data_IF_665253544689
#
_entry.id   IF_665253544689
#
_cell.length_a   1.000
_cell.length_b   1.000
_cell.length_c   1.000
_cell.angle_alpha   90.00
_cell.angle_beta   90.00
_cell.angle_gamma   90.00
#
_symmetry.space_group_name_H-M   'P 1'
#
loop_
_entity.id
_entity.type
_entity.pdbx_description
1 polymer ?
#
# COMPACT_ATOMS: atom_id res chain seq x y z
N UNK A 1 33.26 18.12 -41.14
CA UNK A 1 31.88 19.00 -41.52
C UNK A 1 30.63 18.14 -41.27
N UNK A 2 29.92 18.44 -40.09
CA UNK A 2 28.86 18.15 -39.53
C UNK A 2 27.47 18.07 -40.85
N UNK A 3 27.09 17.15 -40.93
CA UNK A 3 25.65 16.77 -42.36
C UNK A 3 24.26 17.73 -41.39
N UNK A 4 24.63 19.21 -41.11
CA UNK A 4 23.19 20.11 -40.53
C UNK A 4 23.58 20.40 -38.88
N UNK A 5 22.73 21.22 -38.45
CA UNK A 5 22.44 21.48 -37.32
C UNK A 5 21.50 20.68 -36.43
N UNK A 6 21.82 20.35 -35.07
CA UNK A 6 21.10 19.45 -34.11
C UNK A 6 20.22 20.17 -32.92
N UNK A 7 19.25 20.18 -33.10
CA UNK A 7 19.27 20.44 -31.72
C UNK A 7 19.51 20.25 -30.33
N UNK A 8 19.57 20.72 -29.30
CA UNK A 8 20.09 20.46 -27.78
C UNK A 8 19.05 19.74 -27.10
N UNK A 9 18.67 18.27 -26.99
CA UNK A 9 18.04 17.70 -26.26
C UNK A 9 18.49 16.15 -26.85
N UNK A 10 17.95 14.97 -26.01
CA UNK A 10 18.46 14.18 -26.09
C UNK A 10 17.84 13.77 -26.75
N UNK A 11 19.28 12.47 -27.58
CA UNK A 11 18.66 12.34 -28.88
C UNK A 11 18.04 9.97 -28.33
N UNK A 12 17.21 10.29 -29.07
CA UNK A 12 16.08 8.82 -28.68
C UNK A 12 16.51 7.68 -28.93
N UNK A 13 17.47 7.89 -30.21
CA UNK A 13 17.62 6.43 -30.48
C UNK A 13 18.70 6.13 -30.43
N UNK A 14 18.57 4.90 -29.82
CA UNK A 14 19.90 4.57 -29.04
C UNK A 14 21.41 4.18 -29.67
N UNK A 15 21.44 4.15 -30.89
CA UNK A 15 22.68 4.08 -32.01
C UNK A 15 23.34 5.04 -32.12
N UNK A 16 22.42 6.31 -32.59
CA UNK A 16 23.28 7.32 -32.67
C UNK A 16 23.60 8.15 -31.37
N UNK A 17 22.42 8.03 -30.60
CA UNK A 17 23.19 8.73 -28.93
C UNK A 17 24.70 8.08 -28.92
N UNK A 18 24.63 6.75 -28.85
CA UNK A 18 25.90 6.11 -28.52
C UNK A 18 27.35 6.42 -29.43
N UNK A 19 26.97 6.75 -30.70
CA UNK A 19 27.93 7.39 -31.69
C UNK A 19 28.23 8.83 -31.81
N UNK A 20 27.08 9.47 -30.90
CA UNK A 20 27.14 10.82 -30.82
C UNK A 20 28.09 10.65 -29.48
N UNK A 21 27.86 10.29 -28.51
CA UNK A 21 28.20 9.85 -27.40
C UNK A 21 29.79 9.52 -27.53
N UNK A 22 30.35 9.04 -28.38
CA UNK A 22 31.27 8.99 -28.38
C UNK A 22 32.25 9.91 -29.27
N UNK A 23 31.73 10.37 -30.31
CA UNK A 23 32.43 11.63 -30.70
C UNK A 23 32.48 12.52 -30.08
N UNK A 24 31.55 13.11 -29.46
CA UNK A 24 31.18 14.57 -28.80
C UNK A 24 32.45 14.32 -27.46
N UNK A 25 32.25 13.53 -26.71
CA UNK A 25 32.71 12.88 -25.63
C UNK A 25 34.39 12.94 -26.22
N UNK A 26 34.84 12.21 -26.93
CA UNK A 26 36.17 12.53 -27.78
C UNK A 26 36.77 14.08 -28.31
N UNK A 27 35.57 14.96 -28.59
CA UNK A 27 35.72 15.97 -29.10
C UNK A 27 36.12 16.95 -27.60
N UNK A 28 35.14 17.08 -26.55
CA UNK A 28 35.41 17.47 -25.25
C UNK A 28 36.49 17.69 -25.00
N UNK A 29 36.81 15.89 -24.94
CA UNK A 29 38.54 15.45 -24.32
C UNK A 29 39.83 16.37 -25.05
N UNK A 30 39.51 16.10 -26.58
CA UNK A 30 40.53 16.99 -27.19
C UNK A 30 40.47 18.80 -26.79
N UNK A 31 39.28 19.47 -26.58
CA UNK A 31 39.61 20.81 -26.29
C UNK A 31 40.18 20.91 -25.16
N UNK A 32 39.33 19.87 -24.45
CA UNK A 32 40.24 20.13 -22.54
C UNK A 32 41.47 20.15 -22.68
N UNK A 33 42.37 19.32 -23.55
CA UNK A 33 43.27 19.11 -23.97
C UNK A 33 44.05 20.33 -23.92
N UNK A 34 43.33 21.02 -24.96
CA UNK A 34 44.05 21.98 -26.04
C UNK A 34 44.17 23.57 -24.91
N UNK A 35 43.09 23.62 -24.33
CA UNK A 35 42.58 24.35 -23.87
C UNK A 35 44.58 24.33 -22.13
N UNK A 36 44.42 23.08 -21.65
CA UNK A 36 45.26 22.74 -20.45
C UNK A 36 46.75 23.41 -21.44
N UNK A 37 47.11 22.54 -22.28
CA UNK A 37 48.17 23.05 -23.20
C UNK A 37 48.21 24.41 -23.36
N UNK A 38 47.25 25.11 -23.99
CA UNK A 38 47.50 26.75 -24.32
C UNK A 38 47.76 27.77 -23.22
N UNK A 39 46.89 27.43 -22.49
CA UNK A 39 46.61 28.55 -21.18
C UNK A 39 47.55 27.83 -20.29
N UNK A 40 47.78 26.54 -20.04
CA UNK A 40 48.62 26.74 -18.84
C UNK A 40 47.83 25.91 -17.92
N UNK A 41 46.71 25.85 -17.71
CA UNK A 41 45.21 25.55 -17.07
C UNK A 41 45.26 23.69 -17.06
N UNK A 42 45.15 23.72 -15.28
CA UNK A 42 44.71 22.38 -14.78
C UNK A 42 43.32 22.36 -15.20
N UNK A 43 42.91 21.25 -15.75
CA UNK A 43 41.80 20.56 -16.08
C UNK A 43 41.46 19.33 -15.92
N UNK A 44 39.85 18.99 -15.33
CA UNK A 44 39.68 17.75 -14.61
C UNK A 44 37.99 17.50 -15.42
N UNK A 45 38.12 16.62 -16.06
CA UNK A 45 36.43 16.08 -17.06
C UNK A 45 36.38 14.45 -16.11
N UNK A 46 34.68 14.24 -15.69
CA UNK A 46 34.33 13.22 -15.44
C UNK A 46 33.29 12.82 -16.29
N UNK A 47 33.04 11.55 -16.62
CA UNK A 47 31.48 11.92 -17.53
C UNK A 47 31.32 10.16 -17.24
N UNK A 48 30.14 9.71 -17.06
CA UNK A 48 29.78 8.64 -16.75
C UNK A 48 28.19 8.76 -17.90
N UNK A 49 28.30 7.61 -18.64
CA UNK A 49 27.43 7.29 -19.35
C UNK A 49 26.11 6.34 -19.07
N UNK A 50 25.35 6.45 -19.68
CA UNK A 50 23.71 6.13 -19.55
C UNK A 50 23.92 4.46 -18.84
N UNK A 51 24.62 3.92 -19.14
CA UNK A 51 25.14 2.97 -18.22
C UNK A 51 26.30 3.00 -17.20
N UNK A 52 26.41 3.97 -16.49
CA UNK A 52 27.56 3.91 -14.96
C UNK A 52 28.94 3.89 -15.25
N UNK A 53 29.26 3.58 -17.17
CA UNK A 53 30.53 3.35 -17.12
C UNK A 53 31.04 4.68 -16.67
N UNK A 54 32.01 4.92 -16.46
CA UNK A 54 33.28 5.87 -15.95
C UNK A 54 34.04 6.43 -17.43
N UNK A 55 34.39 7.33 -17.94
CA UNK A 55 35.60 7.83 -18.45
C UNK A 55 36.03 9.31 -17.61
N UNK A 56 37.28 9.34 -18.06
CA UNK A 56 38.18 10.76 -17.37
C UNK A 56 39.12 10.54 -17.64
N UNK A 57 39.30 12.15 -17.41
CA UNK A 57 40.59 12.98 -17.99
C UNK A 57 40.99 13.55 -17.51
N UNK A 58 42.79 14.03 -17.23
CA UNK A 58 42.71 14.60 -16.16
C UNK A 58 44.24 15.26 -17.07
N UNK A 59 44.38 16.51 -17.17
CA UNK A 59 45.70 17.09 -17.33
C UNK A 59 46.98 17.14 -16.93
N UNK A 60 46.65 17.18 -15.45
CA UNK A 60 47.57 17.40 -14.41
C UNK A 60 48.25 15.60 -14.60
N UNK A 61 49.73 15.72 -14.26
CA UNK A 61 50.58 14.71 -14.28
C UNK A 61 50.18 14.24 -13.50
N UNK A 62 49.97 14.64 -12.30
CA UNK A 62 49.55 14.23 -10.49
C UNK A 62 48.62 13.70 -10.25
N UNK A 63 47.74 13.22 -11.56
CA UNK A 63 46.36 12.68 -11.69
C UNK A 63 44.99 13.24 -11.03
N UNK A 64 43.59 12.76 -11.34
CA UNK A 64 42.53 12.94 -11.41
C UNK A 64 42.66 12.97 -10.10
N UNK A 65 43.28 12.34 -8.91
CA UNK A 65 42.58 12.30 -7.35
C UNK A 65 43.05 13.87 -6.38
N UNK A 66 44.60 14.19 -7.15
CA UNK A 66 44.94 15.36 -7.01
C UNK A 66 44.43 16.80 -7.04
N UNK A 67 43.65 16.31 -8.52
CA UNK A 67 43.28 17.84 -9.04
C UNK A 67 41.88 17.98 -8.24
N UNK A 68 41.40 16.44 -8.12
CA UNK A 68 39.76 17.07 -6.99
C UNK A 68 40.02 17.26 -5.57
N UNK A 69 41.48 16.56 -4.83
CA UNK A 69 41.81 17.03 -3.43
C UNK A 69 41.95 18.56 -3.68
N UNK A 70 42.86 18.80 -4.61
CA UNK A 70 42.76 20.98 -5.01
C UNK A 70 41.30 21.35 -5.42
N UNK A 71 40.25 20.67 -5.98
CA UNK A 71 39.29 21.26 -6.03
C UNK A 71 38.48 21.30 -4.87
N UNK A 72 38.37 20.38 -3.82
CA UNK A 72 37.74 20.47 -2.45
C UNK A 72 38.64 21.31 -2.04
N UNK A 73 39.81 21.63 -1.88
CA UNK A 73 40.40 22.83 -1.22
C UNK A 73 39.95 24.31 -1.20
N UNK A 74 39.96 24.36 -2.66
CA UNK A 74 39.23 25.40 -2.95
C UNK A 74 37.78 25.82 -2.99
N UNK A 75 37.02 24.74 -2.92
CA UNK A 75 35.34 24.53 -2.80
C UNK A 75 35.07 24.97 -1.32
N UNK A 76 36.00 24.63 -0.66
CA UNK A 76 36.07 24.30 0.55
C UNK A 76 36.86 25.12 1.57
N UNK A 77 37.68 26.02 1.15
CA UNK A 77 38.52 27.38 1.47
C UNK A 77 37.84 28.32 1.79
N UNK A 78 36.19 28.57 1.47
CA UNK A 78 35.60 29.55 2.16
C UNK A 78 35.00 29.13 3.52
N UNK A 79 35.47 27.31 3.68
CA UNK A 79 35.00 26.75 5.02
C UNK A 79 36.13 26.35 5.91
N UNK A 80 36.82 27.42 6.34
CA UNK A 80 37.96 26.87 7.21
C UNK A 80 38.42 25.33 7.38
N UNK A 81 39.71 24.59 6.56
CA UNK A 81 40.06 23.23 6.06
C UNK A 81 40.21 22.30 7.69
N UNK A 82 40.08 23.11 8.67
CA UNK A 82 39.74 22.23 9.74
C UNK A 82 38.63 22.02 10.12
N UNK A 83 37.39 22.40 9.60
CA UNK A 83 35.96 22.36 9.82
C UNK A 83 35.12 21.21 8.92
N UNK A 84 36.04 21.09 7.18
CA UNK A 84 35.25 20.62 6.50
C UNK A 84 36.19 18.54 6.53
N UNK A 85 37.00 18.80 7.15
CA UNK A 85 37.37 17.34 7.17
C UNK A 85 37.27 16.49 8.42
N UNK A 86 37.00 17.89 9.57
CA UNK A 86 36.29 16.93 10.61
C UNK A 86 34.61 16.96 10.97
N UNK A 87 33.94 18.00 9.70
CA UNK A 87 32.55 17.43 9.69
C UNK A 87 32.38 16.24 8.58
N UNK A 88 32.87 15.91 7.58
CA UNK A 88 33.24 14.79 6.78
C UNK A 88 33.31 13.89 7.78
N UNK A 89 34.48 13.61 8.55
CA UNK A 89 34.83 12.57 9.58
C UNK A 89 33.82 12.39 10.72
N UNK A 90 33.09 13.23 11.04
CA UNK A 90 31.81 13.55 12.12
C UNK A 90 30.60 12.94 11.26
N UNK A 91 30.19 13.19 10.45
CA UNK A 91 28.95 12.32 9.21
C UNK A 91 29.43 10.95 9.01
N UNK A 92 30.52 10.55 8.69
CA UNK A 92 31.20 9.30 8.74
C UNK A 92 30.68 8.33 9.90
N UNK A 93 31.56 9.14 11.08
CA UNK A 93 31.27 8.65 12.73
C UNK A 93 29.70 7.99 12.74
N UNK A 94 28.96 9.41 12.35
CA UNK A 94 27.73 9.45 12.94
C UNK A 94 26.77 8.39 11.50
N UNK A 95 27.25 8.48 10.84
CA UNK A 95 26.61 7.18 9.57
C UNK A 95 27.21 5.96 10.41
N UNK A 96 28.32 5.67 11.11
CA UNK A 96 28.56 4.29 11.74
C UNK A 96 27.96 3.74 12.84
N UNK A 97 27.42 5.23 13.63
CA UNK A 97 26.66 5.00 14.39
C UNK A 97 25.06 4.61 14.54
N UNK A 98 24.73 5.67 13.13
CA UNK A 98 23.44 4.72 12.92
C UNK A 98 23.53 3.37 11.89
N UNK A 99 24.39 2.73 11.28
CA UNK A 99 24.62 1.98 10.79
C UNK A 99 24.75 0.56 12.49
N UNK A 100 25.24 0.86 13.16
CA UNK A 100 25.08 -0.23 14.12
C UNK A 100 24.16 -0.11 14.68
N UNK A 101 23.50 0.67 14.85
CA UNK A 101 21.68 0.93 15.87
C UNK A 101 20.72 0.14 14.34
N UNK A 102 20.84 0.34 13.29
CA UNK A 102 20.21 -0.45 12.42
C UNK A 102 20.13 -1.97 12.28
N UNK A 103 21.93 -2.60 12.71
CA UNK A 103 22.00 -3.84 12.70
C UNK A 103 21.58 -4.45 14.38
N UNK A 104 21.43 -3.68 15.31
CA UNK A 104 21.18 -3.87 16.62
C UNK A 104 19.53 -4.39 16.29
N UNK A 105 18.90 -3.46 15.59
CA UNK A 105 17.29 -3.47 15.19
C UNK A 105 16.74 -4.58 14.12
N UNK A 106 17.90 -5.10 13.35
CA UNK A 106 17.80 -5.65 12.16
C UNK A 106 17.65 -7.48 13.34
N UNK A 107 18.83 -7.46 14.14
CA UNK A 107 19.36 -8.61 15.14
C UNK A 107 17.98 -8.81 15.77
N UNK A 108 17.40 -7.53 16.66
CA UNK A 108 16.15 -7.72 17.57
C UNK A 108 15.13 -7.86 16.72
N UNK A 109 15.14 -7.71 15.48
CA UNK A 109 13.56 -8.02 14.97
C UNK A 109 13.84 -9.62 14.22
N UNK A 110 15.04 -10.07 14.04
CA UNK A 110 15.01 -11.80 13.78
C UNK A 110 14.93 -12.27 15.26
N UNK A 111 15.04 -12.34 16.39
CA UNK A 111 15.14 -12.38 17.45
C UNK A 111 13.33 -12.61 18.10
N UNK A 112 12.33 -11.50 17.91
CA UNK A 112 11.29 -11.40 17.69
C UNK A 112 10.65 -12.45 16.78
N UNK A 113 11.37 -12.63 15.40
CA UNK A 113 10.55 -13.25 14.58
C UNK A 113 10.96 -15.36 14.47
N UNK A 114 11.06 -15.63 15.80
CA UNK A 114 12.16 -16.82 16.05
C UNK A 114 13.07 -16.99 15.48
N UNK A 115 14.32 -16.28 14.69
CA UNK A 115 14.98 -16.93 14.27
C UNK A 115 16.83 -16.24 15.02
N UNK A 116 17.71 -16.93 14.74
CA UNK A 116 19.31 -16.89 15.16
C UNK A 116 18.97 -16.69 16.73
N UNK A 117 17.44 -17.78 17.31
CA UNK A 117 17.69 -18.22 19.07
C UNK A 117 18.96 -18.83 19.81
N UNK A 118 19.13 -19.85 19.17
CA UNK A 118 20.18 -20.60 19.89
C UNK A 118 21.45 -19.96 20.04
N UNK A 119 21.74 -18.90 19.91
CA UNK A 119 22.69 -17.74 20.78
C UNK A 119 22.41 -17.38 21.91
N UNK A 120 21.09 -17.16 22.18
CA UNK A 120 20.88 -16.34 23.19
C UNK A 120 20.34 -17.02 24.69
N UNK A 121 20.92 -16.42 25.51
CA UNK A 121 20.66 -16.88 26.95
C UNK A 121 19.39 -17.03 27.71
N UNK A 122 19.41 -18.31 28.40
CA UNK A 122 17.73 -18.42 28.82
C UNK A 122 16.68 -17.12 29.46
N UNK A 123 17.42 -16.74 30.33
CA UNK A 123 17.14 -14.68 31.10
C UNK A 123 16.43 -14.32 29.81
N UNK A 124 17.27 -14.05 28.48
CA UNK A 124 17.01 -13.56 27.66
C UNK A 124 15.51 -13.78 26.72
N UNK A 125 15.87 -15.20 26.43
CA UNK A 125 14.74 -15.94 25.70
C UNK A 125 13.37 -15.56 26.48
N UNK A 126 13.30 -16.16 28.04
CA UNK A 126 12.54 -15.85 28.86
C UNK A 126 11.71 -14.19 29.08
N UNK A 127 12.67 -13.21 28.66
CA UNK A 127 12.22 -12.07 28.78
C UNK A 127 11.64 -11.97 27.08
N UNK A 128 11.94 -12.71 26.19
CA UNK A 128 11.24 -12.56 24.91
C UNK A 128 10.24 -13.67 24.57
N UNK A 129 9.94 -14.27 25.15
CA UNK A 129 8.58 -14.96 25.12
C UNK A 129 7.75 -13.89 25.49
N UNK A 130 7.91 -13.17 27.21
CA UNK A 130 7.20 -12.68 27.53
C UNK A 130 6.66 -11.04 26.86
N UNK A 131 7.67 -10.99 25.94
CA UNK A 131 7.42 -9.41 25.23
C UNK A 131 6.90 -10.03 24.53
N UNK A 132 7.07 -11.16 23.80
CA UNK A 132 6.24 -11.76 22.42
C UNK A 132 4.66 -11.85 22.75
N UNK A 133 4.66 -12.72 24.24
CA UNK A 133 3.36 -12.83 24.60
C UNK A 133 2.32 -12.00 25.71
N UNK A 134 2.95 -11.03 25.56
CA UNK A 134 2.23 -9.98 26.14
C UNK A 134 2.08 -9.32 25.00
N UNK A 135 2.61 -8.65 23.70
CA UNK A 135 2.24 -8.13 22.96
C UNK A 135 1.22 -8.96 21.72
N UNK A 136 1.62 -9.99 21.79
CA UNK A 136 0.05 -10.85 20.90
C UNK A 136 -1.24 -10.88 21.63
N UNK A 137 -1.26 -10.90 23.43
CA UNK A 137 -2.27 -10.74 23.72
C UNK A 137 -2.94 -9.45 23.75
N UNK A 138 -2.15 -8.28 23.86
CA UNK A 138 -2.68 -6.66 23.31
C UNK A 138 -3.31 -6.16 21.96
N UNK A 139 -2.36 -7.04 20.83
CA UNK A 139 -3.27 -7.23 19.39
C UNK A 139 -4.72 -8.27 19.56
N UNK A 140 -4.01 -9.21 19.66
CA UNK A 140 -5.67 -9.90 19.99
C UNK A 140 -6.78 -9.32 20.87
N UNK A 141 -6.87 -8.63 21.69
CA UNK A 141 -7.59 -8.20 22.47
C UNK A 141 -7.82 -6.35 22.00
N UNK A 142 -6.94 -5.92 21.11
CA UNK A 142 -7.55 -4.76 20.19
C UNK A 142 -8.14 -4.95 19.07
N UNK A 143 -8.12 -6.41 18.48
CA UNK A 143 -9.00 -6.90 17.30
C UNK A 143 -9.54 -7.23 17.69
N UNK A 144 -10.31 -8.16 18.91
CA UNK A 144 -11.63 -8.18 19.17
C UNK A 144 -12.69 -7.33 19.31
N UNK A 145 -12.05 -6.20 20.04
CA UNK A 145 -12.38 -4.86 20.33
C UNK A 145 -13.09 -4.24 19.01
N UNK A 146 -12.28 -4.21 17.95
CA UNK A 146 -12.53 -3.48 17.01
C UNK A 146 -13.32 -4.32 15.92
N UNK A 147 -13.32 -5.38 15.95
CA UNK A 147 -14.52 -6.56 15.31
C UNK A 147 -16.07 -5.65 16.63
N UNK A 148 -16.08 -6.16 17.65
CA UNK A 148 -17.09 -5.90 18.50
C UNK A 148 -17.68 -4.29 18.12
N UNK A 149 -16.49 -3.57 18.03
CA UNK A 149 -17.21 -2.39 17.67
C UNK A 149 -17.86 -1.80 16.48
N UNK A 150 -17.43 -2.37 15.23
CA UNK A 150 -17.85 -2.65 13.93
C UNK A 150 -19.29 -3.53 13.92
N UNK A 151 -19.31 -4.79 14.79
CA UNK A 151 -20.88 -4.99 14.86
C UNK A 151 -21.68 -4.47 15.42
N UNK A 152 -21.36 -3.41 16.01
CA UNK A 152 -22.75 -2.63 17.40
C UNK A 152 -22.78 -1.43 15.91
N UNK A 153 -21.78 -1.14 14.94
CA UNK A 153 -22.11 0.15 14.13
C UNK A 153 -22.95 -0.88 13.34
N UNK A 154 -22.75 -1.86 12.37
CA UNK A 154 -23.64 -2.37 11.50
C UNK A 154 -24.97 -2.60 12.41
N UNK A 155 -25.36 -3.20 13.40
CA UNK A 155 -26.48 -3.68 13.92
C UNK A 155 -27.05 -2.06 14.27
N UNK A 156 -26.64 -0.80 14.51
CA UNK A 156 -27.56 -0.08 14.89
C UNK A 156 -27.70 0.77 13.42
N UNK A 157 -27.12 0.28 12.19
CA UNK A 157 -27.58 1.05 11.05
C UNK A 157 -28.40 -0.15 10.42
N UNK A 158 -28.51 -1.53 10.43
CA UNK A 158 -29.87 -2.13 10.42
C UNK A 158 -30.95 -1.55 10.66
N UNK A 159 -31.25 -1.29 12.13
CA UNK A 159 -32.24 -0.91 12.91
C UNK A 159 -32.52 0.26 12.27
N UNK A 160 -32.13 1.67 12.06
CA UNK A 160 -31.84 2.84 11.07
C UNK A 160 -32.97 2.55 9.78
N UNK A 161 -32.17 1.37 9.20
CA UNK A 161 -32.43 1.09 8.12
C UNK A 161 -33.82 0.36 8.12
N UNK A 162 -34.07 -0.35 8.77
CA UNK A 162 -35.49 -1.50 9.24
C UNK A 162 -36.51 0.12 9.53
N UNK A 163 -36.42 0.61 10.33
CA UNK A 163 -37.35 1.69 10.78
C UNK A 163 -37.38 2.98 9.44
N UNK A 164 -36.50 3.26 8.86
CA UNK A 164 -36.81 4.12 7.43
C UNK A 164 -37.32 3.45 6.49
N UNK A 165 -37.45 1.75 6.41
CA UNK A 165 -38.12 1.20 5.52
C UNK A 165 -39.40 1.03 5.51
N UNK A 166 -39.95 0.77 7.12
CA UNK A 166 -41.37 1.27 7.82
C UNK A 166 -41.65 2.02 7.64
N UNK A 167 -41.25 3.07 7.69
CA UNK A 167 -41.81 4.69 7.44
C UNK A 167 -42.04 4.90 5.86
N UNK A 168 -41.07 4.54 5.15
CA UNK A 168 -41.63 4.92 3.24
C UNK A 168 -42.70 3.32 2.87
N UNK A 169 -42.78 2.79 3.81
CA UNK A 169 -43.73 1.51 3.53
C UNK A 169 -45.30 2.62 3.89
N UNK A 170 -45.25 2.93 4.99
CA UNK A 170 -46.35 3.35 5.45
C UNK A 170 -46.78 4.66 4.57
N UNK A 171 -45.80 5.54 4.19
CA UNK A 171 -46.11 6.75 2.84
C UNK A 171 -46.43 6.00 1.77
N UNK A 172 -46.29 4.94 1.27
CA UNK A 172 -46.65 4.36 -0.24
C UNK A 172 -47.80 4.02 -0.08
N UNK A 173 -48.19 3.38 1.02
CA UNK A 173 -50.03 3.01 1.67
C UNK A 173 -50.29 4.32 1.79
N UNK A 174 -49.99 5.27 2.28
CA UNK A 174 -50.89 6.27 2.04
C UNK A 174 -51.55 6.73 1.00
N UNK A 175 -49.79 6.75 0.09
CA UNK A 175 -50.09 7.40 -1.45
C UNK A 175 -51.18 6.67 -1.65
N UNK A 176 -50.88 5.29 -2.21
CA UNK A 176 -51.89 4.27 -2.74
C UNK A 176 -52.82 4.70 -2.77
N UNK A 177 -53.33 4.94 -1.06
CA UNK A 177 -55.00 5.23 -0.45
C UNK A 177 -55.20 6.37 -1.28
N UNK A 178 -54.45 7.42 -1.19
CA UNK A 178 -55.03 8.77 -1.67
C UNK A 178 -54.93 8.26 -2.64
N UNK A 179 -54.43 7.70 -4.13
CA UNK A 179 -54.26 7.87 -5.14
C UNK A 179 -55.54 6.57 -5.62
N UNK A 180 -56.09 6.12 -5.06
CA UNK A 180 -57.16 4.92 -4.79
C UNK A 180 -58.76 6.11 -4.70
N UNK A 181 -58.83 6.83 -3.50
CA UNK A 181 -59.89 7.55 -2.80
C UNK A 181 -59.50 8.49 -4.00
N UNK A 182 -59.09 9.25 -4.82
CA UNK A 182 -59.10 10.32 -6.12
C UNK A 182 -59.88 9.64 -7.22
N UNK A 183 -59.34 8.28 -7.18
CA UNK A 183 -59.54 7.25 -8.32
C UNK A 183 -61.33 7.12 -8.05
N UNK A 184 -61.69 6.72 -7.31
CA UNK A 184 -62.75 6.83 -6.55
C UNK A 184 -64.16 8.19 -6.30
N UNK A 185 -63.07 8.83 -6.34
CA UNK A 185 -63.90 10.59 -6.38
C UNK A 185 -64.31 11.19 -7.37
N UNK A 186 -63.72 10.63 -8.55
CA UNK A 186 -63.94 11.15 -10.36
C UNK A 186 -65.01 9.92 -10.79
N UNK A 187 -65.12 8.91 -10.13
CA UNK A 187 -66.69 7.57 -10.33
C UNK A 187 -67.44 8.25 -9.82
N UNK A 188 -67.77 9.05 -8.83
CA UNK A 188 -69.12 9.19 -8.07
C UNK A 188 -69.78 10.58 -8.73
N UNK A 189 -69.53 11.06 -9.49
CA UNK A 189 -70.54 11.90 -10.79
C UNK A 189 -71.50 11.13 -12.00
N UNK A 190 -71.26 9.74 -12.19
CA UNK A 190 -71.97 9.07 -13.09
C UNK A 190 -72.96 7.85 -12.04
N UNK A 191 -73.99 8.02 -12.40
CA UNK A 191 -75.03 7.11 -12.02
C UNK A 191 -76.22 6.98 -10.65
N UNK A 192 -76.81 7.94 -11.20
CA UNK A 192 -78.21 7.95 -9.82
C UNK A 192 -79.40 7.24 -11.08
N UNK A 193 -79.54 5.62 -11.20
CA UNK A 193 -80.42 5.34 -11.69
C UNK A 193 -80.51 3.49 -11.23
N UNK A 194 -81.19 3.53 -10.47
CA UNK A 194 -82.55 1.94 -10.93
C UNK A 194 -81.83 0.79 -10.67
N UNK A 195 -82.42 -0.04 -9.67
CA UNK A 195 -82.62 -0.90 -8.38
C UNK A 195 -83.15 -2.43 -9.64
N UNK A 196 -82.35 -3.77 -9.14
CA UNK A 196 -83.01 -4.71 -9.55
C UNK A 196 -82.51 -5.73 -10.60
N UNK A 197 -81.80 -6.44 -10.08
CA UNK A 197 -82.62 -8.21 -10.53
C UNK A 197 -81.49 -9.04 -11.75
N UNK A 198 -80.85 -9.66 -10.84
CA UNK A 198 -80.43 -11.09 -11.36
C UNK A 198 -79.36 -11.77 -12.24
N UNK A 199 -78.78 -12.29 -11.74
CA UNK A 199 -77.66 -14.29 -12.84
C UNK A 199 -76.47 -13.33 -13.23
N UNK A 200 -75.58 -14.62 -12.29
CA UNK A 200 -74.28 -15.31 -12.85
C UNK A 200 -73.77 -14.61 -13.99
N UNK A 201 -72.38 -14.37 -13.79
CA UNK A 201 -71.42 -14.57 -15.69
C UNK A 201 -70.25 -14.31 -14.74
N UNK A 202 -69.45 -15.74 -13.97
CA UNK A 202 -68.29 -15.77 -14.25
C UNK A 202 -67.39 -15.46 -15.24
N UNK A 203 -66.51 -14.64 -15.36
CA UNK A 203 -65.50 -14.17 -15.99
C UNK A 203 -64.19 -13.63 -15.59
N UNK A 204 -63.08 -13.99 -15.26
CA UNK A 204 -62.00 -13.78 -15.10
C UNK A 204 -61.66 -12.32 -15.88
N UNK A 205 -60.99 -11.35 -14.56
CA UNK A 205 -59.93 -10.57 -15.24
C UNK A 205 -58.21 -11.21 -14.20
N UNK A 206 -57.37 -11.37 -14.91
CA UNK A 206 -56.49 -11.77 -14.40
C UNK A 206 -55.44 -10.46 -14.69
N UNK A 207 -54.90 -9.89 -13.54
CA UNK A 207 -54.04 -8.93 -13.44
C UNK A 207 -53.01 -9.38 -12.55
N UNK A 208 -51.70 -9.62 -13.41
CA UNK A 208 -50.52 -10.50 -13.32
C UNK A 208 -49.17 -9.41 -12.15
N UNK A 209 -49.38 -10.43 -10.71
CA UNK A 209 -48.43 -9.90 -10.10
C UNK A 209 -47.07 -10.88 -10.14
N UNK A 210 -46.11 -10.42 -10.99
CA UNK A 210 -44.47 -10.66 -10.80
C UNK A 210 -44.59 -11.22 -9.94
N UNK A 211 -44.09 -12.68 -9.32
CA UNK A 211 -43.55 -13.67 -8.26
C UNK A 211 -42.39 -12.86 -8.52
N UNK A 212 -41.62 -11.57 -7.73
CA UNK A 212 -39.96 -11.69 -7.40
C UNK A 212 -39.64 -12.26 -6.65
N UNK A 213 -38.62 -13.33 -6.54
CA UNK A 213 -37.65 -14.32 -5.48
C UNK A 213 -37.94 -13.38 -4.32
N UNK A 214 -38.07 -13.95 -3.17
CA UNK A 214 -38.13 -14.35 -1.86
C UNK A 214 -36.82 -14.64 -1.54
N UNK A 215 -35.50 -13.95 -1.64
CA UNK A 215 -34.25 -14.02 -1.44
C UNK A 215 -33.70 -13.08 -1.14
N UNK A 216 -33.65 -12.31 0.34
CA UNK A 216 -32.98 -11.72 1.28
C UNK A 216 -33.19 -11.75 2.25
N UNK A 217 -32.39 -12.54 3.42
CA UNK A 217 -32.43 -12.22 4.89
C UNK A 217 -32.67 -13.27 5.91
N UNK A 218 -32.09 -14.24 6.15
CA UNK A 218 -32.24 -14.96 7.39
C UNK A 218 -31.49 -13.99 8.36
N UNK A 219 -31.84 -13.97 9.53
CA UNK A 219 -31.39 -13.56 10.56
C UNK A 219 -30.33 -14.53 11.34
N UNK A 220 -29.30 -13.97 10.84
CA UNK A 220 -28.58 -15.44 11.78
C UNK A 220 -29.04 -15.12 13.50
N UNK A 221 -29.61 -15.76 14.36
CA UNK A 221 -30.31 -16.24 15.20
C UNK A 221 -28.80 -16.99 16.05
N UNK A 222 -27.54 -16.02 16.28
CA UNK A 222 -26.42 -16.76 16.92
C UNK A 222 -26.54 -16.83 18.30
N UNK A 223 -26.55 -18.29 19.07
CA UNK A 223 -26.92 -18.27 20.15
C UNK A 223 -25.37 -17.96 20.95
N UNK A 224 -25.33 -17.31 21.10
CA UNK A 224 -23.57 -16.59 21.72
C UNK A 224 -23.97 -17.56 23.61
N UNK A 225 -23.24 -18.70 23.17
CA UNK A 225 -22.90 -19.59 23.88
C UNK A 225 -21.61 -20.46 23.61
N UNK A 226 -20.44 -19.36 24.01
CA UNK A 226 -18.91 -19.92 23.80
C UNK A 226 -18.26 -19.75 25.91
N UNK A 227 -18.36 -20.55 25.81
CA UNK A 227 -18.18 -20.62 27.35
C UNK A 227 -16.46 -20.47 27.59
N UNK A 228 -16.22 -19.73 28.08
CA UNK A 228 -14.25 -19.54 28.39
C UNK A 228 -14.15 -20.95 28.85
N UNK A 229 -13.17 -21.64 28.21
CA UNK A 229 -12.38 -22.32 28.41
C UNK A 229 -10.72 -22.10 28.91
N UNK A 230 -10.68 -22.24 29.91
CA UNK A 230 -9.52 -21.62 30.24
C UNK A 230 -8.26 -23.51 29.66
N UNK A 231 -7.64 -22.94 28.96
CA UNK A 231 -6.72 -24.12 28.33
C UNK A 231 -5.24 -23.85 29.19
N UNK A 232 -5.02 -24.99 29.72
CA UNK A 232 -3.62 -24.96 30.43
C UNK A 232 -2.61 -26.40 29.59
N UNK A 233 -1.35 -26.04 29.59
CA UNK A 233 -0.84 -26.90 28.58
C UNK A 233 -0.30 -27.46 29.43
N UNK A 234 -0.88 -28.92 29.13
CA UNK A 234 0.21 -30.42 29.60
C UNK A 234 0.29 -31.41 28.60
N UNK A 235 1.68 -31.94 28.70
CA UNK A 235 2.14 -32.53 27.64
C UNK A 235 1.72 -34.19 27.88
N UNK A 236 1.39 -35.01 27.15
CA UNK A 236 2.12 -36.21 26.64
C UNK A 236 2.75 -36.71 25.19
N UNK A 237 3.38 -37.49 24.70
CA UNK A 237 3.61 -37.80 23.35
C UNK A 237 2.84 -39.14 23.08
N UNK A 238 2.60 -38.74 21.69
CA UNK A 238 2.58 -40.34 20.66
C UNK A 238 3.00 -39.81 19.64
N UNK A 239 3.95 -40.82 18.77
CA UNK A 239 4.13 -40.81 17.82
C UNK A 239 2.65 -41.01 16.39
N UNK A 240 3.03 -40.54 15.29
CA UNK A 240 3.00 -41.23 13.98
C UNK A 240 2.65 -40.63 13.09
N UNK A 241 3.60 -40.88 11.81
CA UNK A 241 3.98 -40.79 10.19
C UNK A 241 2.97 -40.54 9.00
N UNK A 242 3.44 -39.55 8.55
CA UNK A 242 3.04 -39.34 7.51
C UNK A 242 1.67 -39.64 6.64
N UNK A 243 1.32 -38.86 5.97
CA UNK A 243 0.41 -38.53 4.41
C UNK A 243 0.45 -36.93 3.86
N UNK A 244 1.07 -37.05 2.74
CA UNK A 244 0.84 -35.45 1.62
C UNK A 244 -0.81 -35.83 1.42
N UNK A 245 -0.98 -34.35 1.39
CA UNK A 245 -1.94 -34.07 0.46
C UNK A 245 -2.20 -32.48 0.20
N UNK A 246 -1.62 -31.73 -1.28
CA UNK A 246 -2.19 -30.78 -2.01
C UNK A 246 -3.16 -30.50 -1.77
N UNK A 247 -3.89 -29.27 -1.06
CA UNK A 247 -4.85 -28.39 -1.39
C UNK A 247 -4.01 -26.60 -2.13
N UNK A 248 -4.17 -26.57 -3.13
CA UNK A 248 -4.01 -24.81 -3.39
C UNK A 248 -5.58 -24.25 -3.50
N UNK A 249 -5.75 -23.24 -2.68
CA UNK A 249 -6.58 -22.41 -3.14
C UNK A 249 -6.46 -20.71 -2.67
N UNK A 250 -6.20 -19.98 -3.72
CA UNK A 250 -6.17 -18.39 -3.83
C UNK A 250 -5.86 -17.42 -2.67
N UNK A 251 -5.09 -16.75 -2.76
CA UNK A 251 -4.62 -15.65 -2.24
C UNK A 251 -5.52 -14.58 -2.04
N UNK A 252 -5.84 -13.68 -1.18
CA UNK A 252 -5.89 -12.26 -1.18
C UNK A 252 -5.34 -11.59 -0.37
N UNK A 253 -4.08 -10.62 -1.08
CA UNK A 253 -3.68 -9.62 -0.46
C UNK A 253 -3.80 -8.16 -0.64
N UNK A 254 -4.45 -7.51 0.15
CA UNK A 254 -4.38 -5.74 -0.09
C UNK A 254 -2.93 -5.34 0.00
N UNK A 255 -2.78 -5.01 -0.87
CA UNK A 255 -1.61 -3.75 -0.76
C UNK A 255 -1.10 -2.49 -0.46
N UNK A 256 -0.95 -2.12 0.37
CA UNK A 256 -0.65 -0.91 1.09
C UNK A 256 0.91 -0.45 0.88
N UNK A 257 1.36 0.32 -0.27
CA UNK A 257 2.50 1.04 -0.35
C UNK A 257 2.98 1.49 -2.01
N UNK A 258 2.15 2.50 -1.90
CA UNK A 258 3.37 3.71 -2.78
C UNK A 258 2.65 4.87 -2.18
#
# INVERSE_FOLDING_TARGET
MGRGKVELKRIENKINRQVTFAKRRNGLLKKAYELSVLCDAEIALLIFSNRGKLYEFCSSPSGMAKTIEKYRKHSYETMDPNQSAKDLQEKYQDYLKLKSRVEILQHSQRHLLGEEIAGMGVNELEQLERQVDASLRQIRSTKARFMLDQLSDLKTKEEMLLETNRDLKRKLEENDATVTQSLWGASSFAEHSQQQQQQQGMSSYQTNLPTQEVGFFKPLQGNVAWQMSHYNPGVTNASDSATTSQNVINGFFPGWTV
#
